data_IF_757991675696
#
_entry.id   IF_757991675696
#
_cell.length_a   1.000
_cell.length_b   1.000
_cell.length_c   1.000
_cell.angle_alpha   90.00
_cell.angle_beta   90.00
_cell.angle_gamma   90.00
#
_symmetry.space_group_name_H-M   'P 1'
#
loop_
_entity.id
_entity.type
_entity.pdbx_description
1 polymer ?
#
# COMPACT_ATOMS: atom_id res chain seq x y z
N UNK A 1 -16.65 57.38 -9.65
CA UNK A 1 -16.10 56.17 -9.00
C UNK A 1 -17.08 54.90 -8.60
N UNK A 2 -16.57 53.91 -9.97
CA UNK A 2 -17.30 52.97 -10.34
C UNK A 2 -16.13 51.68 -10.52
N UNK A 3 -15.91 50.43 -9.21
CA UNK A 3 -15.31 49.68 -9.22
C UNK A 3 -15.67 48.59 -10.13
N UNK A 4 -15.53 47.79 -11.11
CA UNK A 4 -15.28 46.42 -12.14
C UNK A 4 -15.19 45.50 -10.89
N UNK A 5 -15.41 44.31 -10.17
CA UNK A 5 -14.82 43.69 -9.68
C UNK A 5 -14.82 42.16 -10.66
N UNK A 6 -13.72 41.82 -10.81
CA UNK A 6 -13.33 41.06 -11.76
C UNK A 6 -13.62 39.48 -10.64
N UNK A 7 -14.65 38.93 -11.04
CA UNK A 7 -14.52 37.77 -10.32
C UNK A 7 -14.20 36.82 -10.94
N UNK A 8 -12.34 36.50 -11.14
CA UNK A 8 -12.13 35.11 -11.53
C UNK A 8 -12.32 33.92 -11.50
N UNK A 9 -13.33 33.05 -11.78
CA UNK A 9 -13.58 31.62 -11.97
C UNK A 9 -12.28 31.32 -12.03
N UNK A 10 -11.39 30.42 -10.77
CA UNK A 10 -10.79 29.37 -10.80
C UNK A 10 -11.07 28.36 -11.07
N UNK A 11 -11.39 27.80 -12.20
CA UNK A 11 -11.21 26.12 -12.67
C UNK A 11 -10.46 25.32 -11.75
N UNK A 12 -10.89 24.47 -10.91
CA UNK A 12 -10.10 23.74 -10.93
C UNK A 12 -10.01 22.33 -11.42
N UNK A 13 -8.57 22.51 -12.22
CA UNK A 13 -8.27 21.75 -13.01
C UNK A 13 -8.05 20.61 -11.99
N UNK A 14 -8.62 19.66 -12.18
CA UNK A 14 -8.31 18.23 -12.22
C UNK A 14 -7.39 17.72 -13.01
N UNK A 15 -6.62 18.20 -12.83
CA UNK A 15 -5.14 17.17 -13.33
C UNK A 15 -5.62 15.63 -12.94
N UNK A 16 -6.23 14.89 -13.39
CA UNK A 16 -6.49 13.08 -12.93
C UNK A 16 -4.90 13.07 -12.73
N UNK A 17 -4.38 12.64 -11.66
CA UNK A 17 -3.47 11.96 -10.88
C UNK A 17 -3.35 10.83 -11.52
N UNK A 18 -3.20 10.64 -13.08
CA UNK A 18 -2.85 9.70 -13.58
C UNK A 18 -1.59 8.17 -12.71
N UNK A 19 -2.16 7.12 -12.34
CA UNK A 19 -1.68 6.21 -11.78
C UNK A 19 -0.62 5.27 -12.97
N UNK A 20 0.62 5.33 -12.56
CA UNK A 20 1.07 4.30 -13.43
C UNK A 20 0.74 2.79 -13.23
N UNK A 21 0.93 2.55 -14.02
CA UNK A 21 0.35 0.61 -14.08
C UNK A 21 1.70 0.39 -14.38
N UNK A 22 2.37 -0.37 -13.79
CA UNK A 22 2.98 -1.21 -13.42
C UNK A 22 3.17 -3.24 -14.67
N UNK A 23 3.73 -3.71 -15.58
CA UNK A 23 3.48 -5.11 -16.25
C UNK A 23 3.93 -5.95 -14.63
N UNK A 24 3.78 -7.30 -14.20
CA UNK A 24 3.96 -8.15 -13.48
C UNK A 24 5.31 -8.71 -13.75
N UNK A 25 5.55 -8.30 -15.27
CA UNK A 25 7.18 -8.68 -15.50
C UNK A 25 8.25 -7.14 -14.95
N UNK A 26 7.63 -6.04 -15.31
CA UNK A 26 8.44 -5.19 -15.16
C UNK A 26 8.25 -5.09 -13.40
N UNK A 27 7.30 -5.33 -12.57
CA UNK A 27 7.32 -5.62 -11.22
C UNK A 27 8.61 -6.72 -10.30
N UNK A 28 8.36 -7.48 -11.15
CA UNK A 28 9.47 -8.59 -10.62
C UNK A 28 11.00 -8.15 -11.31
N UNK A 29 11.16 -7.55 -12.18
CA UNK A 29 12.52 -6.85 -12.34
C UNK A 29 12.85 -5.52 -11.18
N UNK A 30 11.85 -5.18 -11.30
CA UNK A 30 12.52 -3.75 -10.26
C UNK A 30 12.40 -4.73 -8.69
N UNK A 31 11.67 -5.93 -8.41
CA UNK A 31 12.07 -6.87 -7.32
C UNK A 31 13.72 -7.04 -7.15
N UNK A 32 13.85 -7.94 -8.32
CA UNK A 32 14.99 -8.70 -8.69
C UNK A 32 16.61 -7.21 -8.46
N UNK A 33 15.99 -5.99 -8.93
CA UNK A 33 17.07 -5.26 -8.79
C UNK A 33 17.04 -3.78 -7.61
N UNK A 34 16.24 -4.52 -6.48
CA UNK A 34 16.23 -3.94 -5.41
C UNK A 34 15.68 -2.31 -5.60
N UNK A 35 14.85 -2.08 -6.70
CA UNK A 35 13.92 -0.97 -7.10
C UNK A 35 13.02 -1.11 -6.46
N UNK A 36 12.48 0.37 -5.56
CA UNK A 36 10.85 0.53 -5.50
C UNK A 36 9.97 1.18 -6.58
N UNK A 37 8.67 1.05 -6.36
CA UNK A 37 8.22 1.49 -7.56
C UNK A 37 7.99 3.25 -6.58
N UNK A 38 7.49 3.97 -7.44
CA UNK A 38 7.06 5.48 -6.98
C UNK A 38 5.61 5.02 -6.59
N UNK A 39 5.54 5.78 -4.96
CA UNK A 39 4.17 6.08 -4.69
C UNK A 39 3.74 7.35 -4.20
N UNK A 40 2.62 7.33 -4.85
CA UNK A 40 2.09 9.23 -4.20
C UNK A 40 0.42 9.10 -3.49
N UNK A 41 0.22 8.11 -3.42
CA UNK A 41 -1.67 7.96 -2.15
C UNK A 41 -1.16 8.13 -1.14
N UNK A 42 -1.78 8.36 -0.22
CA UNK A 42 -1.87 8.28 1.47
C UNK A 42 -1.94 6.92 1.76
N UNK A 43 -1.26 5.98 2.48
CA UNK A 43 -1.73 5.00 2.84
C UNK A 43 -2.69 4.48 3.21
N UNK A 44 -3.90 4.14 2.77
CA UNK A 44 -4.90 3.53 3.15
C UNK A 44 -4.98 2.03 4.01
N UNK A 45 -5.84 2.03 4.92
CA UNK A 45 -5.83 1.04 5.47
C UNK A 45 -7.18 0.27 5.34
N UNK A 46 -6.79 -0.85 4.29
CA UNK A 46 -7.95 -1.75 4.03
C UNK A 46 -8.78 -2.04 5.46
N UNK A 47 -7.68 -3.40 5.70
CA UNK A 47 -8.79 -4.27 6.92
C UNK A 47 -7.51 -3.93 7.97
N UNK A 48 -7.97 -3.82 9.14
CA UNK A 48 -7.35 -3.99 10.56
C UNK A 48 -7.92 -4.93 11.84
N UNK A 49 -7.77 -5.75 11.91
CA UNK A 49 -8.00 -6.75 13.17
C UNK A 49 -7.25 -6.74 14.32
N UNK A 50 -7.59 -7.07 15.97
CA UNK A 50 -6.65 -6.69 16.73
C UNK A 50 -6.85 -8.19 17.41
N UNK A 51 -6.38 -7.98 18.46
CA UNK A 51 -5.96 -9.33 19.40
C UNK A 51 -5.97 -10.62 18.57
N UNK A 52 -4.90 -10.85 18.17
CA UNK A 52 -4.89 -12.07 17.47
C UNK A 52 -3.94 -13.18 18.18
N UNK A 53 -3.79 -12.57 20.02
CA UNK A 53 -2.99 -13.27 20.54
C UNK A 53 -1.59 -13.59 20.68
N UNK A 54 -0.98 -14.03 19.40
CA UNK A 54 0.49 -14.14 19.38
C UNK A 54 1.08 -13.91 18.09
N UNK A 55 2.15 -13.43 17.77
CA UNK A 55 2.89 -12.90 16.31
C UNK A 55 3.03 -14.53 15.37
N UNK A 56 3.13 -15.43 15.77
CA UNK A 56 2.86 -16.46 14.60
C UNK A 56 1.03 -16.85 15.08
N UNK A 57 0.03 -16.64 15.85
CA UNK A 57 -1.46 -16.56 14.97
C UNK A 57 -1.21 -15.43 14.05
N UNK A 58 -0.79 -14.60 13.89
CA UNK A 58 -1.30 -13.24 13.36
C UNK A 58 -0.54 -13.48 12.08
N UNK A 59 1.19 -14.24 12.02
CA UNK A 59 1.30 -14.54 10.42
C UNK A 59 0.47 -16.09 9.88
N UNK A 60 -0.31 -16.44 10.49
CA UNK A 60 -0.87 -17.86 9.93
C UNK A 60 -2.18 -16.66 9.34
N UNK A 61 -2.79 -15.80 10.27
CA UNK A 61 -3.90 -14.57 9.39
C UNK A 61 -3.45 -14.08 8.16
N UNK A 62 -1.94 -13.67 8.18
CA UNK A 62 -1.78 -13.17 7.02
C UNK A 62 -1.49 -14.00 6.21
N UNK A 63 -1.15 -15.41 6.04
CA UNK A 63 -0.96 -16.22 5.49
C UNK A 63 -2.24 -16.46 4.29
N UNK A 64 -3.56 -16.44 5.56
CA UNK A 64 -4.56 -16.69 4.40
C UNK A 64 -5.08 -15.50 3.47
N UNK A 65 -4.62 -14.34 4.28
CA UNK A 65 -5.08 -12.76 3.57
C UNK A 65 -3.78 -12.69 2.24
N UNK A 66 -2.86 -13.65 2.35
CA UNK A 66 -2.04 -13.32 0.94
C UNK A 66 -2.51 -14.41 -0.05
N UNK A 67 -3.29 -15.26 0.49
CA UNK A 67 -3.52 -16.59 -0.85
C UNK A 67 -3.90 -15.98 -2.04
N UNK A 68 -5.11 -15.27 -1.84
CA UNK A 68 -5.35 -14.49 -3.64
C UNK A 68 -4.32 -13.80 -4.30
N UNK A 69 -3.53 -14.09 -4.05
CA UNK A 69 -1.85 -13.19 -4.45
C UNK A 69 -0.78 -13.53 -4.69
N UNK A 70 -0.63 -15.31 -4.40
CA UNK A 70 0.42 -15.82 -4.61
C UNK A 70 1.17 -15.32 -5.78
N UNK A 71 0.40 -15.30 -7.70
CA UNK A 71 1.17 -15.05 -8.40
C UNK A 71 1.68 -13.69 -8.89
N UNK A 72 1.18 -12.50 -7.76
CA UNK A 72 2.11 -11.59 -7.89
C UNK A 72 3.60 -11.35 -7.11
N UNK A 73 4.40 -10.68 -7.67
CA UNK A 73 5.25 -10.20 -7.07
C UNK A 73 5.32 -10.07 -5.99
N UNK A 74 6.03 -10.67 -4.83
CA UNK A 74 6.00 -10.33 -2.99
C UNK A 74 7.19 -10.15 -2.38
N UNK A 75 7.54 -9.19 -1.46
CA UNK A 75 8.95 -8.92 -0.93
C UNK A 75 8.49 -8.92 0.76
N UNK A 76 9.17 -9.37 1.62
CA UNK A 76 9.43 -9.29 2.70
C UNK A 76 9.72 -7.15 3.20
N UNK A 77 8.89 -6.61 3.68
CA UNK A 77 8.95 -5.27 3.35
C UNK A 77 9.72 -4.97 4.73
N UNK A 78 9.30 -4.01 6.00
CA UNK A 78 9.74 -4.24 7.54
C UNK A 78 9.99 -6.10 7.97
N UNK A 79 10.85 -6.15 8.80
CA UNK A 79 10.76 -7.38 9.61
C UNK A 79 11.68 -6.98 10.57
N UNK A 80 10.79 -7.30 11.65
CA UNK A 80 11.47 -6.09 13.27
C UNK A 80 10.96 -7.55 14.42
N UNK A 81 11.67 -7.48 15.28
CA UNK A 81 11.35 -7.84 16.44
C UNK A 81 9.10 -7.95 16.73
N UNK A 82 8.85 -6.71 16.67
CA UNK A 82 7.32 -6.07 16.79
C UNK A 82 6.80 -5.88 15.28
N UNK A 83 7.53 -6.29 14.27
CA UNK A 83 6.86 -6.04 13.17
C UNK A 83 7.00 -6.50 11.97
N UNK A 84 6.48 -7.57 11.24
CA UNK A 84 6.53 -8.28 10.17
C UNK A 84 5.32 -7.64 8.62
N UNK A 85 5.97 -7.32 7.97
CA UNK A 85 5.40 -7.43 6.45
C UNK A 85 5.53 -7.90 5.38
N UNK A 86 4.58 -7.90 5.08
CA UNK A 86 4.61 -8.80 2.98
C UNK A 86 3.90 -7.85 2.44
N UNK A 87 4.88 -7.08 1.42
CA UNK A 87 4.19 -6.61 0.38
C UNK A 87 4.03 -7.23 -1.04
N UNK A 88 2.60 -6.95 -1.75
CA UNK A 88 2.49 -7.47 -2.66
C UNK A 88 2.28 -6.25 -4.11
N UNK A 89 3.02 -6.50 -4.96
CA UNK A 89 3.20 -5.48 -5.80
C UNK A 89 2.18 -6.11 -6.90
N UNK A 90 0.87 -5.27 -6.93
CA UNK A 90 0.22 -5.14 -8.10
C UNK A 90 0.73 -4.48 -9.33
N UNK A 91 -0.25 -4.41 -10.41
CA UNK A 91 0.08 -2.98 -11.19
C UNK A 91 -0.03 -1.96 -11.37
N UNK A 92 -1.30 -1.52 -10.34
CA UNK A 92 -1.66 0.12 -10.19
C UNK A 92 -1.40 0.48 -8.76
N UNK A 93 -0.82 -0.91 -8.12
CA UNK A 93 -1.01 -0.42 -6.39
C UNK A 93 -0.13 -1.65 -5.74
N UNK A 94 0.70 -1.05 -4.94
CA UNK A 94 1.13 -2.06 -3.72
C UNK A 94 -0.11 -2.21 -2.27
N UNK A 95 -0.22 -3.49 -1.58
CA UNK A 95 -0.89 -4.04 -0.79
C UNK A 95 0.28 -4.41 0.10
N UNK A 96 0.05 -3.83 0.89
CA UNK A 96 1.28 -4.33 2.82
C UNK A 96 0.69 -4.82 3.65
N UNK A 97 0.47 -6.20 3.95
CA UNK A 97 0.33 -7.01 4.95
C UNK A 97 1.04 -7.09 5.84
N UNK A 98 0.59 -6.73 7.17
CA UNK A 98 1.24 -6.05 8.72
C UNK A 98 0.98 -7.39 9.64
N UNK A 99 1.95 -7.67 10.20
CA UNK A 99 1.89 -8.53 11.75
C UNK A 99 2.39 -7.29 12.72
N UNK A 100 1.71 -6.58 13.64
CA UNK A 100 2.04 -5.53 14.60
C UNK A 100 2.01 -6.42 16.21
N UNK A 101 3.08 -5.90 16.73
CA UNK A 101 2.58 -6.54 18.15
C UNK A 101 3.25 -5.11 19.06
N UNK A 102 2.30 -4.50 19.36
CA UNK A 102 2.76 -3.27 20.45
C UNK A 102 2.07 -3.30 21.91
N UNK A 103 0.69 -3.03 21.81
CA UNK A 103 -0.45 -3.72 23.13
C UNK A 103 -0.85 -5.06 23.17
N UNK A 104 -1.36 -5.30 21.78
CA UNK A 104 -1.84 -6.76 21.32
C UNK A 104 -1.37 -6.68 20.23
N UNK A 105 -1.27 -8.15 20.01
CA UNK A 105 -1.10 -8.83 18.55
C UNK A 105 -1.86 -8.22 17.34
N UNK A 106 -1.60 -7.51 16.15
CA UNK A 106 -2.83 -6.70 15.87
C UNK A 106 -2.19 -7.13 13.84
N UNK A 107 -3.27 -7.39 13.13
CA UNK A 107 -3.24 -7.59 11.38
C UNK A 107 -3.55 -6.32 10.77
N UNK A 108 -2.91 -5.78 10.04
CA UNK A 108 -3.13 -5.09 9.25
C UNK A 108 -2.92 -5.12 7.52
N UNK A 109 -4.07 -4.94 6.61
CA UNK A 109 -4.02 -4.45 5.39
C UNK A 109 -3.91 -3.09 4.87
N UNK A 110 -2.54 -2.75 4.43
CA UNK A 110 -2.42 -1.10 3.57
C UNK A 110 -2.59 -1.43 2.37
N UNK A 111 -2.92 -0.35 1.78
CA UNK A 111 -3.09 0.07 0.01
C UNK A 111 -2.19 1.13 0.03
N UNK A 112 -1.32 1.55 -1.17
CA UNK A 112 -1.12 2.62 -1.91
C UNK A 112 -0.65 2.76 -3.58
N UNK A 113 -1.41 3.46 -3.75
CA UNK A 113 -1.07 3.72 -5.58
C UNK A 113 0.27 4.42 -5.60
N UNK A 114 0.56 3.92 -7.35
CA UNK A 114 1.76 4.00 -7.60
C UNK A 114 1.83 5.59 -8.69
N UNK A 115 2.96 6.00 -8.97
CA UNK A 115 2.98 7.50 -9.30
C UNK A 115 3.50 6.90 -11.17
#
# INVERSE_FOLDING_TARGET
MKKILVVTLLSCIHFPLMATTYGLDELQKMLDNNKKPDVVSPIKQLVKVKDLGSFKSCKEWQKKQLEPYVAYPQKVGASMEKLYSIRVLLEDRMLTFNCIDLDNVSGTINEVMYK
#
